data_IF_877414133563
#
_entry.id   IF_877414133563
#
_cell.length_a   1.000
_cell.length_b   1.000
_cell.length_c   1.000
_cell.angle_alpha   90.00
_cell.angle_beta   90.00
_cell.angle_gamma   90.00
#
_symmetry.space_group_name_H-M   'P 1'
#
loop_
_entity.id
_entity.type
_entity.pdbx_description
1 polymer ?
#
# COMPACT_ATOMS: atom_id res chain seq x y z
N UNK A 1 4.08 -10.23 7.32
CA UNK A 1 3.54 -10.93 7.66
C UNK A 1 4.80 -12.02 6.66
N UNK A 2 5.44 -13.39 7.45
CA UNK A 2 6.12 -14.20 6.66
C UNK A 2 5.63 -15.61 6.56
N UNK A 3 5.61 -16.16 5.73
CA UNK A 3 5.11 -17.61 4.84
C UNK A 3 6.24 -18.45 4.17
N UNK A 4 6.05 -19.61 4.47
CA UNK A 4 6.68 -20.52 3.91
C UNK A 4 8.46 -20.35 4.41
N UNK A 5 9.43 -21.16 3.89
CA UNK A 5 10.06 -21.32 5.01
C UNK A 5 12.38 -21.80 3.59
N UNK A 6 11.66 -21.72 2.12
CA UNK A 6 12.59 -21.63 1.48
C UNK A 6 13.56 -20.81 1.30
N UNK A 7 14.80 -20.89 0.56
CA UNK A 7 15.84 -20.35 0.26
C UNK A 7 15.70 -18.88 -0.41
N UNK A 8 14.66 -18.86 -1.38
CA UNK A 8 14.44 -17.48 -2.37
C UNK A 8 13.55 -17.12 -1.47
N UNK A 9 13.99 -16.03 -1.17
CA UNK A 9 13.00 -14.58 -0.81
C UNK A 9 11.80 -13.51 -1.28
N UNK A 10 10.58 -13.70 -1.32
CA UNK A 10 9.87 -12.74 -2.49
C UNK A 10 8.95 -11.74 -0.86
N UNK A 11 9.39 -10.60 -1.31
CA UNK A 11 8.39 -9.72 -0.66
C UNK A 11 7.64 -9.17 -1.68
N UNK A 12 5.85 -8.71 -1.10
CA UNK A 12 4.78 -8.56 -1.79
C UNK A 12 5.04 -7.36 -0.65
N UNK A 13 4.93 -6.57 -1.76
CA UNK A 13 4.64 -4.97 -1.02
C UNK A 13 3.78 -4.08 -1.95
N UNK A 14 2.72 -2.99 -1.08
CA UNK A 14 1.57 -2.59 -1.55
C UNK A 14 1.10 -1.79 -0.44
N UNK A 15 -0.64 -1.00 -0.99
CA UNK A 15 -1.06 -0.52 -0.20
C UNK A 15 -2.06 -1.41 0.34
N UNK A 16 -3.22 -0.58 0.57
CA UNK A 16 -4.64 -1.71 1.31
C UNK A 16 -4.65 -2.81 0.11
N UNK A 17 -4.50 -2.78 -1.02
CA UNK A 17 -4.69 -3.91 -1.94
C UNK A 17 -3.70 -5.12 -1.57
N UNK A 18 -1.94 -4.69 -1.56
CA UNK A 18 -1.75 -6.08 -0.87
C UNK A 18 -1.82 -6.30 0.00
N UNK A 19 -1.91 -5.30 1.24
CA UNK A 19 -2.53 -6.09 2.46
C UNK A 19 -3.61 -7.00 2.29
N UNK A 20 -4.49 -6.79 1.59
CA UNK A 20 -5.80 -7.71 1.41
C UNK A 20 -5.25 -9.44 1.12
N UNK A 21 -4.11 -9.54 0.82
CA UNK A 21 -3.28 -10.80 0.88
C UNK A 21 -3.17 -11.89 2.25
N UNK A 22 -3.18 -10.60 3.24
CA UNK A 22 -2.71 -10.96 4.94
C UNK A 22 -4.12 -10.87 5.58
N UNK A 23 -5.59 -11.01 4.84
CA UNK A 23 -6.89 -11.55 5.37
C UNK A 23 -6.75 -12.68 5.47
N UNK A 24 -7.60 -13.19 6.65
CA UNK A 24 -7.92 -14.80 7.07
C UNK A 24 -8.24 -15.64 5.57
N UNK A 25 -9.24 -14.88 4.73
CA UNK A 25 -9.51 -15.77 3.76
C UNK A 25 -8.40 -15.68 2.44
N UNK A 26 -8.40 -14.65 1.98
CA UNK A 26 -7.67 -14.45 1.05
C UNK A 26 -5.84 -15.38 1.24
N UNK A 27 -5.83 -15.26 2.89
CA UNK A 27 -4.08 -15.90 3.14
C UNK A 27 -4.33 -17.20 3.05
N UNK A 28 -5.16 -17.82 3.34
CA UNK A 28 -5.60 -19.04 2.85
C UNK A 28 -6.04 -20.30 1.78
N UNK A 29 -5.78 -19.01 0.97
CA UNK A 29 -5.95 -19.38 -0.69
C UNK A 29 -4.30 -19.31 -1.22
N UNK A 30 -3.77 -18.03 -0.63
CA UNK A 30 -2.61 -17.69 -1.45
C UNK A 30 -1.33 -19.12 -0.60
N UNK A 31 -2.08 -19.23 1.20
CA UNK A 31 -1.02 -20.44 1.57
C UNK A 31 -1.25 -21.38 1.10
N UNK A 32 -1.97 -22.12 0.39
CA UNK A 32 -2.41 -23.07 -0.15
C UNK A 32 -1.26 -23.04 -1.69
N UNK A 33 -1.28 -22.03 -2.19
CA UNK A 33 -0.95 -21.80 -3.74
C UNK A 33 1.51 -21.91 -3.07
N UNK A 34 1.41 -20.88 -2.08
CA UNK A 34 2.99 -20.74 -1.73
C UNK A 34 3.05 -22.55 -0.53
N UNK A 35 2.18 -22.93 -0.39
CA UNK A 35 2.66 -24.30 0.67
C UNK A 35 3.27 -25.54 -0.58
N UNK A 36 2.90 -25.23 -1.91
CA UNK A 36 3.06 -25.53 -3.14
C UNK A 36 4.40 -25.43 -3.75
N UNK A 37 4.76 -24.72 -3.19
CA UNK A 37 6.20 -23.63 -3.61
C UNK A 37 7.26 -23.43 -2.64
N UNK A 38 8.17 -24.94 -2.25
CA UNK A 38 8.60 -25.19 -1.36
C UNK A 38 9.91 -24.45 -1.14
N UNK A 39 10.24 -23.47 -2.41
CA UNK A 39 11.76 -22.78 -2.88
C UNK A 39 11.45 -21.76 -2.20
N UNK A 40 10.52 -20.96 -1.68
CA UNK A 40 9.95 -19.75 -1.96
C UNK A 40 9.57 -19.64 -0.29
N UNK A 41 9.85 -18.26 0.27
CA UNK A 41 9.65 -17.97 1.14
C UNK A 41 8.86 -16.46 0.73
N UNK A 42 7.95 -16.28 1.29
CA UNK A 42 7.30 -14.60 1.23
C UNK A 42 6.71 -14.06 2.32
N UNK A 43 7.32 -12.61 2.10
CA UNK A 43 7.57 -12.00 2.74
C UNK A 43 6.46 -10.56 2.88
N UNK A 44 4.77 -10.86 3.13
CA UNK A 44 4.08 -10.23 2.83
C UNK A 44 4.22 -8.48 3.64
N UNK A 45 4.07 -7.21 2.93
CA UNK A 45 4.38 -6.72 3.44
C UNK A 45 3.62 -5.12 2.74
N UNK A 46 2.52 -5.38 2.73
CA UNK A 46 1.16 -4.64 1.96
C UNK A 46 0.54 -4.26 3.66
N UNK A 47 0.53 -2.56 3.99
CA UNK A 47 -0.01 -1.55 4.19
C UNK A 47 -0.93 -0.85 3.77
N UNK A 48 -2.48 -0.22 4.30
CA UNK A 48 -2.99 0.61 3.70
C UNK A 48 -2.58 1.95 3.87
N UNK A 49 -2.64 2.11 2.69
CA UNK A 49 -2.55 3.69 2.56
C UNK A 49 -0.32 3.88 2.01
N UNK A 50 0.11 2.90 1.67
CA UNK A 50 0.82 2.93 1.32
C UNK A 50 1.20 3.32 0.12
N UNK A 51 2.52 4.14 -0.22
CA UNK A 51 2.19 4.71 -1.79
C UNK A 51 3.91 4.84 -1.92
N UNK A 52 4.74 4.34 -3.33
CA UNK A 52 5.87 4.31 -3.48
C UNK A 52 6.77 4.79 -2.89
N UNK A 53 6.99 6.19 -2.12
CA UNK A 53 7.84 6.43 -1.61
C UNK A 53 7.83 6.15 -0.17
N UNK A 54 7.01 5.65 0.65
CA UNK A 54 6.56 5.16 1.73
C UNK A 54 7.15 2.91 2.12
N UNK A 55 6.54 3.12 0.35
CA UNK A 55 7.26 1.47 -0.23
C UNK A 55 8.70 1.62 -0.22
N UNK A 56 9.49 2.30 -0.96
CA UNK A 56 10.74 2.91 -0.82
C UNK A 56 11.59 2.43 0.58
N UNK A 57 10.80 3.39 1.73
CA UNK A 57 11.31 3.27 2.95
C UNK A 57 11.17 1.97 3.54
N UNK A 58 9.80 1.81 3.65
CA UNK A 58 9.66 -0.12 3.95
C UNK A 58 10.80 -0.72 3.67
N UNK A 59 10.99 -0.79 1.88
CA UNK A 59 12.10 -2.07 1.87
C UNK A 59 13.08 -1.63 2.08
N UNK A 60 13.83 -0.55 2.43
CA UNK A 60 15.21 -0.35 3.37
C UNK A 60 15.36 -0.79 4.84
N UNK A 61 14.22 -0.59 5.15
CA UNK A 61 13.94 -0.68 7.05
C UNK A 61 13.88 -2.39 6.54
N UNK A 62 13.38 -3.39 5.77
CA UNK A 62 12.98 -4.96 5.68
C UNK A 62 14.35 -5.18 5.21
N UNK A 63 15.70 -4.72 4.91
CA UNK A 63 16.75 -4.79 4.33
C UNK A 63 17.49 -5.04 6.07
N UNK A 64 17.78 -3.79 6.23
CA UNK A 64 18.27 -3.14 7.22
C UNK A 64 18.06 -3.81 8.49
N UNK A 65 16.97 -3.78 8.86
CA UNK A 65 16.90 -4.01 10.29
C UNK A 65 15.90 -5.71 10.79
N UNK A 66 15.73 -6.30 9.42
CA UNK A 66 14.99 -7.59 9.61
C UNK A 66 15.84 -8.86 8.58
N UNK A 67 16.92 -8.04 8.03
CA UNK A 67 17.94 -8.97 6.46
C UNK A 67 16.86 -9.87 5.75
N UNK A 68 16.00 -8.98 5.28
CA UNK A 68 15.09 -9.57 3.93
C UNK A 68 15.57 -8.91 2.81
N UNK A 69 16.14 -9.52 2.08
CA UNK A 69 16.86 -9.42 1.23
C UNK A 69 15.79 -10.24 0.03
N UNK A 70 15.32 -9.64 -0.80
CA UNK A 70 14.17 -10.20 -1.97
C UNK A 70 15.30 -10.59 -3.20
N UNK A 71 14.70 -11.62 -3.52
CA UNK A 71 15.15 -12.20 -5.00
C UNK A 71 14.38 -11.34 -6.01
N UNK A 72 13.07 -11.89 -5.49
CA UNK A 72 11.97 -11.14 -6.50
C UNK A 72 11.20 -10.09 -5.20
N UNK A 73 10.31 -9.03 -6.13
CA UNK A 73 9.84 -7.87 -5.34
C UNK A 73 8.49 -8.04 -6.38
N UNK A 74 7.50 -8.06 -5.45
CA UNK A 74 5.83 -7.76 -5.91
C UNK A 74 5.63 -6.47 -5.83
N UNK A 75 5.27 -5.38 -6.18
CA UNK A 75 4.88 -4.25 -5.29
C UNK A 75 3.36 -3.77 -6.43
N UNK A 76 2.36 -4.12 -5.73
CA UNK A 76 1.07 -3.85 -5.90
C UNK A 76 1.09 -2.16 -5.90
N UNK A 77 0.52 -1.70 -6.62
CA UNK A 77 0.40 -0.34 -6.79
C UNK A 77 -0.99 -0.07 -7.56
N UNK A 78 -1.80 1.06 -6.90
CA UNK A 78 -3.02 1.09 -7.33
C UNK A 78 -3.21 2.71 -7.52
N UNK A 79 -4.44 3.07 -8.02
CA UNK A 79 -4.61 4.45 -8.74
C UNK A 79 -4.33 5.29 -7.61
N UNK A 80 -4.95 5.15 -6.25
CA UNK A 80 -5.20 6.20 -5.59
C UNK A 80 -3.69 6.56 -4.51
N UNK A 81 -2.52 5.59 -4.76
CA UNK A 81 -1.47 5.85 -4.37
C UNK A 81 -0.60 6.76 -5.26
N UNK A 82 -1.40 7.19 -6.44
CA UNK A 82 -0.68 8.53 -6.55
C UNK A 82 -1.43 9.78 -5.87
N UNK A 83 -2.66 9.92 -5.94
CA UNK A 83 -3.31 10.87 -4.52
C UNK A 83 -2.63 10.74 -3.39
N UNK A 84 -2.51 9.81 -2.74
CA UNK A 84 -1.88 9.91 -0.94
C UNK A 84 -0.40 10.24 -1.24
N UNK A 85 0.46 9.82 -2.20
CA UNK A 85 2.26 10.46 -2.88
C UNK A 85 1.83 11.79 -2.83
N UNK A 86 1.01 12.38 -3.53
CA UNK A 86 1.18 14.05 -3.72
C UNK A 86 0.48 14.94 -2.81
N UNK A 87 -0.99 14.49 -2.11
CA UNK A 87 -1.25 14.85 -0.93
C UNK A 87 -0.80 14.71 0.34
N UNK A 88 -0.23 13.82 0.96
CA UNK A 88 0.14 13.11 1.77
C UNK A 88 1.81 13.05 1.93
N UNK A 89 2.53 12.39 0.93
CA UNK A 89 3.79 11.90 1.62
C UNK A 89 4.74 13.37 0.92
N UNK A 90 4.44 13.76 -0.51
CA UNK A 90 5.51 14.86 -1.21
C UNK A 90 5.84 15.60 -0.16
N UNK A 91 4.89 15.96 0.83
CA UNK A 91 5.54 17.52 1.92
C UNK A 91 6.50 16.52 3.35
N UNK A 92 6.48 15.47 3.49
CA UNK A 92 6.96 14.46 4.23
C UNK A 92 8.23 13.53 3.91
N UNK A 93 8.48 13.55 2.47
CA UNK A 93 9.65 13.08 2.02
C UNK A 93 10.46 13.62 2.13
N UNK A 94 11.76 13.33 2.23
CA UNK A 94 12.87 14.14 2.38
C UNK A 94 14.47 13.00 1.56
N UNK A 95 14.88 13.38 1.09
CA UNK A 95 16.17 12.84 0.44
C UNK A 95 17.75 13.11 1.78
N UNK A 96 17.76 11.98 2.61
CA UNK A 96 19.12 12.44 3.54
C UNK A 96 20.34 10.96 3.07
N UNK A 97 21.24 11.51 3.08
CA UNK A 97 22.38 10.69 2.42
C UNK A 97 21.68 10.04 1.15
N UNK A 98 21.38 10.83 0.03
CA UNK A 98 21.00 9.96 -1.15
C UNK A 98 19.91 8.88 -1.26
N UNK A 99 19.44 8.80 0.55
CA UNK A 99 18.02 7.65 0.30
C UNK A 99 16.62 8.19 0.97
N UNK A 100 15.65 8.10 0.31
CA UNK A 100 14.36 8.33 0.28
C UNK A 100 13.57 8.18 1.83
N UNK A 101 13.49 9.14 2.50
CA UNK A 101 12.85 8.49 3.98
C UNK A 101 11.37 9.33 4.31
N UNK A 102 10.01 8.83 4.58
CA UNK A 102 9.09 9.58 4.69
C UNK A 102 9.28 9.91 6.24
N UNK A 103 9.37 11.41 6.53
CA UNK A 103 8.91 11.50 7.92
C UNK A 103 7.69 10.96 8.39
N UNK A 104 7.74 10.81 9.97
CA UNK A 104 6.03 10.47 10.16
C UNK A 104 5.35 11.84 10.60
N UNK A 105 4.09 11.83 10.41
CA UNK A 105 3.74 13.42 10.49
C UNK A 105 3.97 14.03 12.15
N UNK A 106 4.42 14.88 11.92
CA UNK A 106 4.73 15.20 13.66
C UNK A 106 3.19 15.22 14.17
N UNK A 107 3.24 13.97 14.92
CA UNK A 107 2.26 13.58 16.47
C UNK A 107 2.82 14.74 17.06
N UNK A 108 1.89 15.67 17.92
CA UNK A 108 2.16 16.72 19.39
C UNK A 108 3.00 15.45 19.91
N UNK A 109 3.96 15.63 20.47
CA UNK A 109 5.08 15.01 21.24
C UNK A 109 4.55 14.71 22.22
N UNK A 110 3.69 15.11 22.67
CA UNK A 110 3.53 15.45 24.19
C UNK A 110 2.57 13.63 24.97
N UNK A 111 2.14 13.45 23.77
CA UNK A 111 1.17 11.76 24.18
C UNK A 111 1.73 10.36 23.73
N UNK A 112 3.41 10.24 23.44
CA UNK A 112 3.71 8.78 23.14
C UNK A 112 4.50 8.76 24.81
N UNK A 113 4.76 9.43 25.89
CA UNK A 113 5.43 8.81 26.69
C UNK A 113 5.26 7.09 27.12
N UNK A 114 6.11 6.57 27.10
CA UNK A 114 6.29 5.33 27.57
C UNK A 114 5.15 4.65 29.01
N UNK A 115 5.03 6.01 30.20
CA UNK A 115 3.75 5.48 30.74
C UNK A 115 2.18 5.20 30.73
N UNK A 116 1.85 5.43 29.12
CA UNK A 116 0.75 5.06 27.96
C UNK A 116 0.58 3.72 27.98
N UNK A 117 1.73 3.26 27.58
CA UNK A 117 1.74 1.59 27.31
C UNK A 117 1.17 0.69 28.77
N UNK A 118 1.86 1.23 29.89
CA UNK A 118 1.74 0.67 31.26
C UNK A 118 0.42 0.85 31.45
N UNK A 119 -0.22 2.51 31.43
CA UNK A 119 -1.25 2.42 31.81
C UNK A 119 -2.53 1.45 30.63
N UNK A 120 -2.38 1.95 29.46
CA UNK A 120 -3.47 1.39 28.27
C UNK A 120 -4.05 -0.36 29.12
N UNK A 121 -1.91 -0.89 29.49
CA UNK A 121 -2.05 -2.36 29.67
C UNK A 121 -3.38 -2.48 31.31
N UNK A 122 -2.71 -1.53 31.78
CA UNK A 122 -4.03 -1.45 33.25
C UNK A 122 -5.29 -1.31 33.40
N UNK A 123 -5.74 -0.32 31.97
CA UNK A 123 -6.76 -0.13 31.65
C UNK A 123 -7.48 -1.15 30.97
N UNK A 124 -6.94 -1.48 30.12
CA UNK A 124 -7.33 -2.95 29.21
C UNK A 124 -8.01 -3.88 30.74
N UNK A 125 -7.00 -3.95 31.13
CA UNK A 125 -7.71 -5.25 32.67
C UNK A 125 -8.93 -4.59 33.34
N UNK A 126 -9.31 -3.63 33.56
CA UNK A 126 -10.36 -2.87 34.50
C UNK A 126 -11.24 -2.40 33.08
N UNK A 127 -11.35 -2.56 32.18
CA UNK A 127 -12.54 -2.13 31.06
C UNK A 127 -13.33 -3.42 31.00
N UNK A 128 -12.92 -4.86 30.88
CA UNK A 128 -13.13 -5.85 30.59
C UNK A 128 -13.87 -6.29 32.27
N UNK A 129 -13.61 -5.37 33.11
CA UNK A 129 -14.72 -6.11 34.38
C UNK A 129 -15.43 -4.94 34.52
N UNK A 130 -15.11 -3.90 34.45
CA UNK A 130 -16.25 -2.65 34.95
C UNK A 130 -16.90 -1.97 33.54
N UNK A 131 -18.26 -1.82 34.25
CA UNK A 131 -19.07 -1.48 33.06
C UNK A 131 -18.98 0.37 32.90
N UNK A 132 -18.58 0.75 33.75
CA UNK A 132 -18.48 2.39 34.24
C UNK A 132 -17.28 2.56 33.20
N UNK A 133 -16.46 1.81 33.07
CA UNK A 133 -14.64 2.34 32.52
C UNK A 133 -14.98 1.73 30.68
N UNK A 134 -15.85 1.32 30.48
CA UNK A 134 -16.28 0.94 29.30
C UNK A 134 -16.98 2.61 28.76
N UNK A 135 -17.73 2.90 29.36
CA UNK A 135 -18.05 4.11 29.35
C UNK A 135 -17.63 4.97 29.25
N UNK A 136 -16.71 5.85 30.27
CA UNK A 136 -15.36 6.54 30.03
C UNK A 136 -14.80 6.43 28.93
N UNK A 137 -14.56 5.18 28.64
CA UNK A 137 -13.86 5.22 27.40
C UNK A 137 -14.24 5.42 26.29
N UNK A 138 -15.68 4.76 26.11
CA UNK A 138 -16.40 5.48 25.05
C UNK A 138 -16.16 6.78 24.70
N UNK A 139 -16.64 7.87 25.53
CA UNK A 139 -16.68 9.58 25.86
C UNK A 139 -14.66 9.70 25.64
N UNK A 140 -14.02 8.66 26.25
CA UNK A 140 -12.50 9.33 25.67
C UNK A 140 -12.18 9.23 24.20
N UNK A 141 -12.97 8.21 24.12
CA UNK A 141 -12.65 7.46 22.11
C UNK A 141 -13.34 8.65 21.25
N UNK A 142 -14.52 9.18 21.93
CA UNK A 142 -15.75 10.57 21.11
C UNK A 142 -14.77 11.40 20.99
N UNK A 143 -14.13 11.75 21.95
CA UNK A 143 -13.59 13.25 22.20
C UNK A 143 -12.25 13.28 21.60
N UNK A 144 -11.43 11.98 21.38
CA UNK A 144 -10.22 11.74 20.66
C UNK A 144 -10.17 11.88 19.05
N UNK A 145 -11.42 11.12 18.93
CA UNK A 145 -11.64 10.80 17.45
C UNK A 145 -12.56 12.53 17.01
N UNK A 146 -13.22 13.27 17.79
CA UNK A 146 -13.43 14.79 17.47
C UNK A 146 -11.77 15.67 17.85
N UNK A 147 -10.95 15.58 18.43
CA UNK A 147 -9.47 15.90 18.20
C UNK A 147 -8.89 15.66 17.49
N UNK A 148 -8.89 14.40 17.28
CA UNK A 148 -8.13 13.98 15.80
C UNK A 148 -8.82 14.47 14.42
N UNK A 149 -10.08 14.67 14.53
CA UNK A 149 -10.59 15.10 13.54
C UNK A 149 -10.42 16.73 13.53
N UNK A 150 -9.84 17.28 14.33
CA UNK A 150 -9.16 18.30 14.16
C UNK A 150 -7.96 18.45 13.63
N UNK A 151 -7.00 17.46 14.01
CA UNK A 151 -5.94 17.50 13.37
C UNK A 151 -5.69 16.80 12.63
N UNK A 152 -6.86 15.97 11.84
CA UNK A 152 -7.19 15.43 10.77
C UNK A 152 -7.10 16.75 9.83
N UNK A 153 -7.60 17.89 9.60
CA UNK A 153 -7.63 19.12 9.03
C UNK A 153 -5.84 19.05 8.45
N UNK A 154 -5.12 18.55 8.23
CA UNK A 154 -3.94 18.75 7.33
C UNK A 154 -3.22 17.64 7.10
N UNK A 155 -4.43 16.27 7.44
CA UNK A 155 -4.54 14.90 6.36
C UNK A 155 -5.69 15.32 4.95
N UNK A 156 -5.28 14.80 4.41
CA UNK A 156 -6.19 14.90 2.59
C UNK A 156 -7.56 14.34 3.23
N UNK A 157 -8.54 14.20 2.40
CA UNK A 157 -9.47 13.68 2.25
C UNK A 157 -9.66 13.45 0.84
N UNK A 158 -10.69 12.36 0.81
CA UNK A 158 -10.93 11.73 0.27
C UNK A 158 -11.06 11.86 -1.50
N UNK A 159 -11.86 13.20 -1.48
CA UNK A 159 -11.51 14.65 -2.82
C UNK A 159 -10.69 14.45 -3.32
N UNK A 160 -9.53 15.25 -2.30
CA UNK A 160 -8.34 15.04 -2.63
C UNK A 160 -7.08 14.34 -2.88
N UNK A 161 -7.56 13.22 -2.24
CA UNK A 161 -6.65 12.16 -3.07
C UNK A 161 -7.13 11.53 -4.28
N UNK A 162 -8.74 11.34 -4.56
CA UNK A 162 -8.84 11.01 -5.80
C UNK A 162 -9.01 12.38 -7.11
N UNK A 163 -8.67 13.84 -6.68
CA UNK A 163 -8.67 14.42 -7.71
C UNK A 163 -7.76 14.06 -9.18
N UNK A 164 -6.74 13.71 -8.99
CA UNK A 164 -5.66 13.42 -9.80
C UNK A 164 -6.38 12.18 -11.06
N UNK A 165 -7.22 11.27 -10.16
CA UNK A 165 -7.82 10.20 -11.00
C UNK A 165 -8.76 11.29 -11.98
N UNK A 166 -9.51 12.15 -11.09
CA UNK A 166 -10.82 12.39 -11.50
C UNK A 166 -10.29 13.73 -12.95
N UNK A 167 -9.20 14.24 -12.97
CA UNK A 167 -8.76 15.87 -13.69
C UNK A 167 -7.96 15.08 -14.50
N UNK A 168 -6.61 14.68 -13.45
CA UNK A 168 -5.12 14.06 -14.40
C UNK A 168 -4.38 14.90 -13.90
N UNK A 169 -3.13 14.32 -14.00
CA UNK A 169 -1.95 14.71 -13.17
C UNK A 169 -1.81 16.37 -14.01
N UNK A 170 -1.41 17.49 -13.35
CA UNK A 170 -0.53 18.49 -13.74
C UNK A 170 0.81 18.18 -14.28
N UNK A 171 1.52 18.60 -15.24
CA UNK A 171 3.01 18.09 -16.03
C UNK A 171 4.01 17.82 -14.86
N UNK A 172 4.09 18.71 -14.23
CA UNK A 172 5.11 18.67 -12.55
C UNK A 172 4.64 17.96 -11.82
N UNK A 173 3.46 17.30 -11.40
CA UNK A 173 3.02 16.32 -10.62
C UNK A 173 3.34 14.86 -11.22
N UNK A 174 3.26 14.75 -12.73
CA UNK A 174 3.47 13.55 -13.41
C UNK A 174 5.26 13.53 -13.53
N UNK A 175 6.04 14.07 -13.47
CA UNK A 175 7.43 14.36 -13.40
C UNK A 175 7.94 14.13 -12.13
N UNK A 176 7.29 14.47 -10.68
CA UNK A 176 7.22 14.53 -9.48
C UNK A 176 6.79 12.39 -9.36
N UNK A 177 6.15 12.14 -9.75
CA UNK A 177 5.37 10.70 -9.95
C UNK A 177 6.32 9.83 -10.51
N UNK A 178 7.20 10.07 -11.76
CA UNK A 178 7.83 9.67 -12.09
C UNK A 178 9.21 9.37 -11.74
N UNK A 179 9.52 10.63 -10.76
CA UNK A 179 11.16 11.01 -10.26
C UNK A 179 10.35 9.66 -8.84
N UNK A 180 9.78 9.46 -8.07
CA UNK A 180 9.25 8.84 -7.16
C UNK A 180 9.38 6.99 -7.71
N UNK A 181 8.35 6.68 -8.84
CA UNK A 181 8.82 5.83 -8.94
C UNK A 181 10.12 5.14 -9.19
N UNK A 182 11.02 6.08 -10.29
CA UNK A 182 12.69 5.52 -10.49
C UNK A 182 13.49 5.22 -9.12
N UNK A 183 13.13 6.70 -7.97
CA UNK A 183 13.90 6.34 -7.08
C UNK A 183 13.38 4.94 -5.96
N UNK A 184 12.11 4.68 -6.15
CA UNK A 184 12.10 3.34 -5.30
C UNK A 184 12.25 2.49 -6.76
N UNK A 185 12.67 2.71 -7.60
CA UNK A 185 13.15 1.23 -8.62
C UNK A 185 14.88 1.22 -7.85
N UNK A 186 15.64 2.43 -7.81
CA UNK A 186 16.72 2.24 -7.55
C UNK A 186 17.01 1.97 -6.19
N UNK A 187 16.02 1.83 -5.22
CA UNK A 187 15.61 1.34 -4.27
C UNK A 187 15.88 -0.20 -3.62
N UNK A 188 14.67 -0.45 -4.29
CA UNK A 188 14.61 -2.09 -5.41
C UNK A 188 15.81 -2.45 -5.55
N UNK A 189 16.83 -2.00 -6.51
CA UNK A 189 17.63 -2.80 -6.94
C UNK A 189 19.16 -2.42 -6.82
N UNK A 190 19.48 -1.27 -5.59
CA UNK A 190 20.20 -1.21 -4.99
C UNK A 190 20.79 -2.90 -4.20
N UNK A 191 19.90 -3.97 -3.84
CA UNK A 191 20.01 -4.98 -3.33
C UNK A 191 20.98 -6.00 -4.51
N UNK A 192 21.74 -6.53 -4.22
CA UNK A 192 22.48 -7.35 -5.74
C UNK A 192 21.80 -8.46 -5.67
N UNK A 193 20.93 -9.06 -5.15
CA UNK A 193 20.23 -10.53 -4.89
C UNK A 193 19.15 -10.12 -5.61
N UNK A 194 18.27 -9.38 -5.87
CA UNK A 194 17.28 -8.33 -6.34
C UNK A 194 17.67 -9.07 -8.16
N UNK A 195 16.63 -9.86 -8.27
CA UNK A 195 16.58 -10.67 -9.77
C UNK A 195 15.30 -9.47 -10.63
N UNK A 196 14.36 -9.59 -10.18
CA UNK A 196 13.24 -8.89 -10.83
C UNK A 196 12.41 -8.58 -10.05
N UNK A 197 11.71 -7.48 -10.39
CA UNK A 197 10.54 -6.85 -10.10
C UNK A 197 9.18 -6.63 -10.90
N UNK A 198 7.94 -7.28 -10.18
CA UNK A 198 6.66 -7.16 -10.88
C UNK A 198 6.16 -6.02 -10.39
N UNK A 199 5.94 -5.65 -11.01
CA UNK A 199 4.80 -4.51 -10.93
C UNK A 199 3.24 -4.68 -11.23
N UNK A 200 2.51 -5.03 -9.87
CA UNK A 200 1.06 -5.55 -10.50
C UNK A 200 0.17 -4.05 -10.16
N UNK A 201 -0.37 -3.35 -11.28
CA UNK A 201 -1.19 -2.29 -11.16
C UNK A 201 -2.80 -3.09 -11.18
N UNK A 202 -3.52 -1.51 -10.26
CA UNK A 202 -5.44 -2.36 -10.07
C UNK A 202 -5.58 -1.21 -10.63
N UNK A 203 -6.64 -1.34 -11.33
CA UNK A 203 -7.94 -0.38 -11.29
C UNK A 203 -8.82 0.10 -10.39
N UNK A 204 -9.20 1.86 -10.50
CA UNK A 204 -10.43 2.02 -9.87
C UNK A 204 -11.79 1.60 -10.48
N UNK A 205 -12.47 1.48 -9.79
CA UNK A 205 -14.19 1.00 -11.08
C UNK A 205 -14.44 2.00 -11.62
N UNK A 206 -14.13 3.06 -11.47
CA UNK A 206 -14.49 4.64 -12.24
C UNK A 206 -13.62 4.66 -13.61
N UNK A 207 -12.48 3.57 -13.32
CA UNK A 207 -11.61 3.78 -14.67
C UNK A 207 -12.17 2.70 -16.08
N UNK A 208 -12.99 1.84 -15.39
CA UNK A 208 -13.88 0.38 -16.00
C UNK A 208 -14.88 1.36 -16.78
N UNK A 209 -15.54 2.12 -15.68
CA UNK A 209 -16.63 3.07 -16.92
C UNK A 209 -16.38 3.89 -17.18
N UNK A 210 -14.84 4.48 -17.26
CA UNK A 210 -14.66 5.71 -18.01
C UNK A 210 -14.88 7.05 -17.14
N UNK A 211 -14.85 7.04 -16.11
CA UNK A 211 -15.32 8.30 -16.02
C UNK A 211 -13.59 9.06 -15.31
N UNK A 212 -12.69 8.53 -14.73
CA UNK A 212 -11.23 8.48 -14.57
C UNK A 212 -10.65 8.89 -15.72
N UNK A 213 -9.89 9.87 -15.97
CA UNK A 213 -8.56 9.85 -16.75
C UNK A 213 -7.69 9.54 -16.56
N UNK A 214 -6.91 9.63 -15.44
CA UNK A 214 -5.58 9.26 -15.23
C UNK A 214 -5.38 7.16 -15.26
N UNK A 215 -4.22 7.29 -15.94
CA UNK A 215 -3.44 5.75 -15.60
C UNK A 215 -2.65 5.43 -15.42
N UNK A 216 -2.04 5.01 -14.42
CA UNK A 216 -1.28 4.41 -13.38
C UNK A 216 -0.39 3.79 -14.34
N UNK A 217 -0.62 2.81 -15.17
CA UNK A 217 -0.02 2.07 -16.07
C UNK A 217 0.92 3.05 -16.63
N UNK A 218 0.49 4.23 -17.60
CA UNK A 218 1.08 4.99 -18.09
C UNK A 218 2.49 5.73 -17.82
N UNK A 219 2.00 6.16 -16.13
CA UNK A 219 3.35 6.72 -15.50
C UNK A 219 4.46 5.84 -15.33
N UNK A 220 4.04 4.46 -14.34
CA UNK A 220 4.54 3.02 -14.42
C UNK A 220 5.71 3.07 -15.46
N UNK A 221 4.85 2.83 -16.68
CA UNK A 221 5.79 2.54 -18.23
C UNK A 221 6.75 3.77 -18.79
N UNK A 222 6.52 5.33 -17.81
CA UNK A 222 7.36 6.05 -18.49
C UNK A 222 8.54 6.16 -17.65
N UNK A 223 8.44 5.69 -16.18
CA UNK A 223 9.51 5.61 -15.08
C UNK A 223 10.35 4.27 -15.44
N UNK A 224 9.35 3.47 -15.79
CA UNK A 224 10.60 1.97 -16.20
C UNK A 224 11.12 2.32 -17.34
N UNK A 225 11.18 3.28 -18.32
CA UNK A 225 11.83 3.40 -19.74
C UNK A 225 12.96 4.45 -19.10
N UNK A 226 12.61 5.25 -18.32
CA UNK A 226 13.78 6.31 -18.18
C UNK A 226 14.96 5.37 -16.89
N UNK A 227 13.91 4.15 -16.78
CA UNK A 227 15.06 3.46 -15.52
C UNK A 227 15.89 2.57 -16.20
N UNK A 228 17.53 2.08 -16.39
CA UNK A 228 18.69 1.65 -16.07
C UNK A 228 18.00 0.18 -15.96
N UNK A 229 16.85 -0.15 -14.75
CA UNK A 229 16.05 -1.56 -14.65
C UNK A 229 15.44 -2.27 -16.02
N UNK A 230 15.14 -1.44 -16.39
CA UNK A 230 13.76 -1.62 -17.38
C UNK A 230 13.72 -2.88 -17.88
N UNK A 231 14.91 -3.67 -17.74
CA UNK A 231 14.60 -5.29 -18.83
C UNK A 231 14.70 -5.85 -17.19
N UNK A 232 14.18 -5.70 -16.24
CA UNK A 232 14.58 -6.21 -14.60
C UNK A 232 12.77 -5.94 -14.09
N UNK A 233 11.96 -5.15 -14.80
CA UNK A 233 11.06 -4.48 -14.09
C UNK A 233 9.77 -5.25 -15.53
N UNK A 234 8.79 -6.34 -14.79
CA UNK A 234 7.73 -6.46 -15.61
C UNK A 234 6.14 -5.65 -15.10
N UNK A 235 5.46 -4.98 -15.97
CA UNK A 235 4.30 -4.68 -15.85
C UNK A 235 3.39 -5.53 -16.00
N UNK A 236 2.44 -6.01 -14.93
CA UNK A 236 1.35 -6.72 -15.09
C UNK A 236 0.15 -5.93 -14.62
N UNK A 237 -0.61 -5.44 -15.99
CA UNK A 237 -1.96 -4.46 -15.64
C UNK A 237 -3.27 -5.32 -15.33
N UNK A 238 -3.64 -5.49 -14.49
CA UNK A 238 -4.65 -5.83 -13.92
C UNK A 238 -5.97 -4.69 -14.09
N UNK A 239 -5.94 -3.57 -14.98
CA UNK A 239 -6.75 -2.73 -15.42
C UNK A 239 -6.98 -3.34 -16.90
N UNK A 240 -6.13 -3.89 -17.97
CA UNK A 240 -6.15 -4.03 -18.92
C UNK A 240 -6.64 -6.03 -19.05
N UNK A 241 -6.30 -6.58 -18.25
CA UNK A 241 -7.13 -7.88 -17.92
C UNK A 241 -8.60 -7.33 -17.34
N UNK A 242 -9.07 -6.81 -16.54
CA UNK A 242 -10.06 -6.53 -16.14
C UNK A 242 -11.31 -5.99 -17.01
N UNK A 243 -10.54 -4.78 -17.88
CA UNK A 243 -11.35 -4.46 -19.04
C UNK A 243 -11.70 -5.36 -20.13
N UNK A 244 -11.04 -6.73 -20.51
CA UNK A 244 -10.88 -7.71 -21.55
C UNK A 244 -12.22 -8.34 -20.68
N UNK A 245 -12.39 -8.46 -19.35
CA UNK A 245 -13.29 -9.40 -19.32
C UNK A 245 -14.58 -8.88 -18.39
N UNK A 246 -14.82 -7.64 -18.71
CA UNK A 246 -15.11 -6.71 -18.14
C UNK A 246 -16.92 -6.51 -18.59
N UNK A 247 -17.98 -7.50 -18.43
CA UNK A 247 -19.01 -7.91 -18.40
C UNK A 247 -20.38 -6.75 -18.54
N UNK A 248 -20.13 -5.63 -18.09
CA UNK A 248 -20.60 -4.58 -18.03
C UNK A 248 -21.33 -4.23 -16.85
N UNK A 249 -20.98 -5.05 -15.74
CA UNK A 249 -21.53 -5.36 -14.26
C UNK A 249 -20.34 -4.86 -13.40
N UNK A 250 -19.96 -3.56 -12.84
CA UNK A 250 -18.71 -3.47 -12.04
C UNK A 250 -18.97 -4.05 -10.22
N UNK A 251 -19.97 -4.58 -9.92
CA UNK A 251 -20.38 -4.96 -8.76
C UNK A 251 -20.00 -6.72 -8.97
N UNK A 252 -19.72 -7.31 -10.09
CA UNK A 252 -19.42 -8.57 -10.17
C UNK A 252 -18.25 -8.76 -9.83
N UNK A 253 -16.98 -7.29 -10.07
CA UNK A 253 -15.79 -7.45 -9.84
C UNK A 253 -15.15 -7.11 -8.72
N UNK A 254 -15.96 -5.48 -8.18
CA UNK A 254 -15.68 -4.76 -6.93
C UNK A 254 -16.45 -4.83 -5.65
N UNK A 255 -16.02 -4.81 -4.65
CA UNK A 255 -16.88 -4.49 -3.52
C UNK A 255 -18.50 -3.54 -3.30
N UNK A 256 -18.75 -3.84 -3.18
CA UNK A 256 -20.32 -2.48 -2.99
C UNK A 256 -19.86 -1.92 -2.18
N UNK A 257 -20.50 -0.47 -2.61
CA UNK A 257 -20.00 0.66 -1.80
C UNK A 257 -18.56 1.29 -1.33
N UNK A 258 -18.11 0.22 -2.21
CA UNK A 258 -16.84 0.80 -1.58
C UNK A 258 -15.63 1.80 -2.16
N UNK A 259 -15.46 3.11 -1.64
CA UNK A 259 -14.80 3.99 -2.07
C UNK A 259 -13.31 3.67 -2.82
N UNK A 260 -12.74 3.13 -2.05
CA UNK A 260 -11.59 2.41 -3.31
C UNK A 260 -11.50 1.35 -4.40
N UNK A 261 -12.46 0.70 -4.43
CA UNK A 261 -12.87 0.05 -5.37
C UNK A 261 -11.94 -1.60 -5.08
N UNK A 262 -12.12 -2.06 -3.86
CA UNK A 262 -11.67 -3.27 -3.58
C UNK A 262 -12.20 -4.59 -4.41
N UNK A 263 -11.22 -5.10 -4.43
CA UNK A 263 -11.77 -6.19 -5.36
C UNK A 263 -12.84 -7.38 -4.24
N UNK A 264 -13.96 -7.89 -5.19
CA UNK A 264 -14.44 -9.03 -4.14
C UNK A 264 -13.52 -10.36 -3.99
N UNK A 265 -13.68 -11.13 -3.21
CA UNK A 265 -12.59 -12.14 -2.44
C UNK A 265 -12.91 -13.23 -4.21
N UNK A 266 -14.07 -13.40 -4.25
CA UNK A 266 -14.38 -14.65 -5.25
C UNK A 266 -13.59 -14.10 -6.77
N UNK A 267 -13.72 -12.75 -6.86
CA UNK A 267 -13.02 -12.44 -8.38
C UNK A 267 -11.96 -12.72 -8.12
N UNK A 268 -10.93 -11.96 -7.21
CA UNK A 268 -9.66 -12.09 -6.71
C UNK A 268 -9.21 -13.67 -6.67
N UNK A 269 -9.76 -14.10 -6.16
CA UNK A 269 -9.32 -15.71 -6.25
C UNK A 269 -9.82 -16.50 -7.39
N UNK A 270 -10.68 -16.37 -7.76
CA UNK A 270 -11.17 -16.61 -9.42
C UNK A 270 -10.14 -16.52 -10.91
N UNK A 271 -9.47 -15.16 -10.44
CA UNK A 271 -8.74 -14.57 -11.60
C UNK A 271 -7.40 -14.36 -11.76
N UNK A 272 -6.79 -14.09 -10.30
CA UNK A 272 -5.56 -13.93 -9.65
C UNK A 272 -4.39 -15.39 -9.20
N UNK A 273 -5.37 -15.70 -9.02
CA UNK A 273 -4.77 -16.99 -8.63
C UNK A 273 -4.54 -17.73 -9.50
N UNK A 274 -3.65 -18.56 -10.37
CA UNK A 274 -4.00 -19.68 -11.07
C UNK A 274 -4.28 -21.22 -10.27
#
# INVERSE_FOLDING_TARGET
DEIGNGASCIVIQGDSWAEQYRIKKSKKYLLKFLQKQEKYRFILAGTGSYSPSIMTSQLFLLRKDFDHNPEFLVAVIDQTDIGDEICRYKKLRKKIKGRIIVEPEPVNSIEYNSAILTLDNFKMFFSDNFSIIKVLNYFKNIYTQKKNQKIHKIRCNRDQILDPLENGLKPFEEEYMINILEDYFKEAFSSPVLKKMIIITHPHKKHLSGEYVLNIDDLIYKAKIKSKYNKRIKIVSFFKHSKNHFDGDLNNIFVENDAYSHLKENYFLSNILP
#
